data_IF_935831367632
#
_entry.id   IF_935831367632
#
_cell.length_a   1.000
_cell.length_b   1.000
_cell.length_c   1.000
_cell.angle_alpha   90.00
_cell.angle_beta   90.00
_cell.angle_gamma   90.00
#
_symmetry.space_group_name_H-M   'P 1'
#
loop_
_entity.id
_entity.type
_entity.pdbx_description
1 polymer ?
#
# COMPACT_ATOMS: atom_id res chain seq x y z
N UNK A 1 13.32 -16.81 -5.49
CA UNK A 1 14.44 -15.95 -5.06
C UNK A 1 13.55 -14.84 -4.89
N UNK A 2 13.69 -13.84 -3.82
CA UNK A 2 12.81 -12.44 -3.61
C UNK A 2 13.55 -11.67 -4.39
N UNK A 3 13.14 -10.92 -5.46
CA UNK A 3 13.86 -9.91 -6.26
C UNK A 3 14.50 -9.11 -5.59
N UNK A 4 15.80 -8.01 -5.48
CA UNK A 4 16.36 -6.93 -4.69
C UNK A 4 14.91 -6.12 -4.97
N UNK A 5 14.98 -5.66 -4.14
CA UNK A 5 13.33 -4.50 -3.70
C UNK A 5 13.69 -3.44 -4.71
N UNK A 6 14.78 -2.92 -4.71
CA UNK A 6 15.46 -1.44 -5.18
C UNK A 6 16.48 -1.79 -6.12
N UNK A 7 16.30 -1.99 -7.29
CA UNK A 7 17.17 -1.90 -8.84
C UNK A 7 16.84 -1.11 -9.43
N UNK A 8 17.66 0.17 -10.09
CA UNK A 8 16.63 0.67 -11.28
C UNK A 8 17.09 -0.30 -12.41
N UNK A 9 15.84 -0.20 -12.99
CA UNK A 9 15.60 -0.63 -14.82
C UNK A 9 16.43 0.23 -15.45
N UNK A 10 16.29 0.14 -16.60
CA UNK A 10 16.25 1.03 -17.57
C UNK A 10 15.21 1.19 -18.21
N UNK A 11 14.85 2.88 -19.28
CA UNK A 11 13.82 2.89 -19.50
C UNK A 11 12.98 1.62 -20.44
N UNK A 12 11.76 1.39 -20.69
CA UNK A 12 11.22 1.06 -21.18
C UNK A 12 10.01 0.87 -21.53
N UNK A 13 9.41 0.68 -22.64
CA UNK A 13 7.60 0.66 -22.62
C UNK A 13 7.62 -0.87 -23.03
N UNK A 14 6.38 -1.50 -22.47
CA UNK A 14 5.53 -3.04 -22.04
C UNK A 14 4.50 -2.56 -22.22
N UNK A 15 4.39 -3.40 -23.77
CA UNK A 15 2.93 -4.16 -24.25
C UNK A 15 2.31 -5.29 -23.48
N UNK A 16 0.85 -5.12 -23.39
CA UNK A 16 0.21 -6.25 -22.77
C UNK A 16 -0.03 -6.90 -23.55
N UNK A 17 -0.04 -8.47 -23.36
CA UNK A 17 -0.45 -9.89 -23.66
C UNK A 17 -2.36 -9.62 -23.37
N UNK A 18 -3.08 -10.65 -24.15
CA UNK A 18 -4.14 -10.23 -23.10
C UNK A 18 -4.15 -11.24 -21.82
N UNK A 19 -3.48 -12.24 -21.72
CA UNK A 19 -3.20 -12.78 -20.48
C UNK A 19 -2.63 -11.68 -19.59
N UNK A 20 -2.14 -10.62 -20.30
CA UNK A 20 -1.77 -9.66 -18.70
C UNK A 20 -2.87 -8.60 -18.71
N UNK A 21 -3.45 -8.56 -19.47
CA UNK A 21 -4.77 -7.76 -19.29
C UNK A 21 -5.88 -8.61 -18.03
N UNK A 22 -5.78 -10.02 -18.34
CA UNK A 22 -6.59 -10.86 -17.93
C UNK A 22 -6.13 -10.84 -16.25
N UNK A 23 -4.81 -11.18 -15.76
CA UNK A 23 -4.51 -11.20 -14.93
C UNK A 23 -4.90 -9.87 -13.83
N UNK A 24 -4.54 -8.41 -14.56
CA UNK A 24 -4.73 -7.67 -13.98
C UNK A 24 -6.70 -6.96 -13.70
N UNK A 25 -7.42 -7.60 -14.95
CA UNK A 25 -9.01 -7.60 -14.46
C UNK A 25 -9.29 -8.39 -12.79
N UNK A 26 -8.69 -9.85 -13.22
CA UNK A 26 -9.03 -10.75 -11.54
C UNK A 26 -8.47 -9.97 -10.64
N UNK A 27 -7.60 -9.40 -10.75
CA UNK A 27 -6.96 -8.79 -9.23
C UNK A 27 -7.69 -7.40 -8.76
N UNK A 28 -8.23 -6.59 -10.24
CA UNK A 28 -9.37 -5.40 -9.55
C UNK A 28 -10.70 -6.08 -9.46
N UNK A 29 -10.98 -7.12 -9.95
CA UNK A 29 -12.32 -7.57 -9.71
C UNK A 29 -12.15 -7.90 -8.24
N UNK A 30 -11.22 -8.65 -7.51
CA UNK A 30 -10.79 -8.90 -6.28
C UNK A 30 -10.69 -7.85 -5.47
N UNK A 31 -10.22 -6.69 -5.64
CA UNK A 31 -10.17 -5.46 -5.08
C UNK A 31 -11.64 -4.65 -4.91
N UNK A 32 -12.05 -4.72 -5.74
CA UNK A 32 -13.86 -4.39 -6.09
C UNK A 32 -14.51 -5.19 -4.92
N UNK A 33 -14.47 -6.54 -4.78
CA UNK A 33 -15.18 -7.15 -3.96
C UNK A 33 -15.06 -6.79 -2.36
N UNK A 34 -13.28 -6.41 -1.99
CA UNK A 34 -13.56 -6.45 -0.66
C UNK A 34 -13.42 -4.77 -0.62
N UNK A 35 -13.34 -3.72 -1.73
CA UNK A 35 -13.75 -2.32 -1.32
C UNK A 35 -15.20 -2.18 -1.14
N UNK A 36 -15.99 -3.19 -2.11
CA UNK A 36 -17.94 -2.50 -2.09
C UNK A 36 -17.94 -3.09 -0.52
N UNK A 37 -17.16 -4.06 0.06
CA UNK A 37 -17.84 -4.55 1.11
C UNK A 37 -17.61 -3.13 2.17
N UNK A 38 -16.07 -3.22 2.02
CA UNK A 38 -16.07 -1.54 3.49
C UNK A 38 -16.40 -0.70 2.57
N UNK A 39 -17.26 -0.52 1.23
CA UNK A 39 -18.10 1.14 0.81
C UNK A 39 -19.27 1.06 2.08
N UNK A 40 -19.81 -0.37 1.79
CA UNK A 40 -21.43 -0.78 2.54
C UNK A 40 -21.55 -0.37 4.23
N UNK A 41 -20.21 -0.34 4.55
CA UNK A 41 -20.28 -0.42 5.85
C UNK A 41 -19.53 1.07 5.73
N UNK A 42 -19.53 2.50 5.14
CA UNK A 42 -19.36 3.72 5.06
C UNK A 42 -17.49 3.86 5.32
N UNK A 43 -16.93 2.36 5.24
CA UNK A 43 -15.31 2.00 5.48
C UNK A 43 -14.58 3.04 4.23
N UNK A 44 -13.99 4.32 4.21
CA UNK A 44 -13.62 4.75 2.91
C UNK A 44 -11.96 3.90 2.74
N UNK A 45 -11.86 3.27 1.67
CA UNK A 45 -10.64 2.65 0.77
C UNK A 45 -10.12 2.80 -0.48
N UNK A 46 -9.04 2.52 -0.51
CA UNK A 46 -8.19 2.79 -1.80
C UNK A 46 -7.20 1.47 -1.97
N UNK A 47 -7.47 1.26 -3.15
CA UNK A 47 -6.26 0.16 -3.69
C UNK A 47 -5.39 0.90 -4.28
N UNK A 48 -4.11 0.48 -4.01
CA UNK A 48 -2.66 0.61 -4.27
C UNK A 48 -2.21 -0.04 -5.21
N UNK A 49 -0.85 0.57 -5.32
CA UNK A 49 0.09 -0.01 -6.01
C UNK A 49 0.30 -0.85 -7.17
N UNK A 50 0.57 -2.24 -7.53
CA UNK A 50 0.82 -2.50 -9.24
C UNK A 50 -1.14 -3.00 -9.49
N UNK A 51 -2.07 -2.89 -8.69
CA UNK A 51 -3.22 -3.26 -9.08
C UNK A 51 -4.15 -1.51 -9.25
N UNK A 52 -3.26 -0.67 -8.86
CA UNK A 52 -3.87 0.87 -9.17
C UNK A 52 -3.80 1.31 -10.64
N UNK A 53 -1.92 1.25 -10.38
CA UNK A 53 -1.40 1.42 -11.76
C UNK A 53 -0.83 0.59 -12.98
N UNK A 54 -2.01 -0.64 -12.87
CA UNK A 54 -1.82 -1.34 -14.16
C UNK A 54 -1.05 -2.34 -14.30
N UNK A 55 0.36 -1.99 -13.83
CA UNK A 55 1.49 -2.90 -13.80
C UNK A 55 1.26 -4.31 -12.71
N UNK A 56 0.23 -5.13 -12.71
CA UNK A 56 0.44 -6.17 -12.02
C UNK A 56 0.56 -7.18 -12.65
N UNK A 57 1.04 -8.50 -11.64
CA UNK A 57 2.03 -9.52 -12.50
C UNK A 57 0.87 -10.92 -11.74
N UNK A 58 0.83 -11.85 -12.01
CA UNK A 58 0.63 -13.25 -11.63
C UNK A 58 0.91 -13.28 -9.99
N UNK A 59 2.44 -12.98 -9.82
CA UNK A 59 2.73 -12.96 -8.42
C UNK A 59 2.88 -10.97 -7.89
N UNK A 60 1.90 -10.56 -7.85
CA UNK A 60 1.37 -9.24 -7.17
C UNK A 60 -0.03 -9.38 -6.28
N UNK A 61 0.36 -9.00 -5.58
CA UNK A 61 -0.83 -9.08 -4.04
C UNK A 61 -1.45 -8.15 -4.30
N UNK A 62 -2.92 -7.94 -3.77
CA UNK A 62 -4.14 -7.06 -3.81
C UNK A 62 -4.10 -6.32 -2.77
N UNK A 63 -3.30 -4.89 -2.50
CA UNK A 63 -3.26 -4.24 -1.48
C UNK A 63 -4.05 -2.94 -1.61
N UNK A 64 -5.00 -3.00 -0.57
CA UNK A 64 -5.93 -2.54 0.17
C UNK A 64 -5.80 -1.58 1.27
N UNK A 65 -6.10 0.01 1.61
CA UNK A 65 -5.79 0.63 2.54
C UNK A 65 -7.17 1.57 2.77
N UNK A 66 -7.77 1.11 4.04
CA UNK A 66 -8.45 2.04 4.78
C UNK A 66 -7.74 3.29 4.94
N UNK A 67 -8.33 4.52 4.52
CA UNK A 67 -7.87 5.59 4.32
C UNK A 67 -8.55 6.56 5.89
N UNK A 68 -9.69 6.50 6.52
CA UNK A 68 -9.98 6.95 7.85
C UNK A 68 -9.79 5.69 9.49
N UNK A 69 -9.20 6.34 10.03
CA UNK A 69 -9.14 5.61 11.64
C UNK A 69 -10.51 5.23 11.83
N UNK A 70 -10.73 3.58 11.82
CA UNK A 70 -11.80 3.18 11.95
C UNK A 70 -11.49 1.74 13.11
N UNK A 71 -12.64 1.53 14.16
CA UNK A 71 -12.29 0.22 14.92
C UNK A 71 -12.38 -0.55 14.48
N UNK A 72 -11.17 -1.65 15.06
CA UNK A 72 -11.07 -2.77 14.03
C UNK A 72 -11.97 -3.89 14.04
N UNK A 73 -12.88 -4.23 14.55
CA UNK A 73 -14.22 -4.61 15.09
C UNK A 73 -15.09 -4.45 13.98
N UNK A 74 -15.18 -3.13 13.28
CA UNK A 74 -16.16 -2.90 12.30
C UNK A 74 -15.83 -3.15 11.26
N UNK A 75 -14.16 -3.13 10.81
CA UNK A 75 -13.42 -3.67 9.47
C UNK A 75 -13.41 -5.51 9.33
N UNK A 76 -13.58 -5.94 10.98
CA UNK A 76 -13.61 -7.51 10.54
C UNK A 76 -15.13 -7.62 10.33
N UNK A 77 -15.97 -7.35 10.91
CA UNK A 77 -17.52 -7.37 10.33
C UNK A 77 -17.62 -7.12 8.82
N UNK A 78 -17.13 -5.90 8.65
CA UNK A 78 -17.15 -5.85 7.01
C UNK A 78 -16.17 -6.51 6.57
N UNK A 79 -15.44 -7.12 6.76
CA UNK A 79 -14.87 -8.11 5.73
C UNK A 79 -15.47 -9.56 6.56
N UNK A 80 -16.19 -10.18 6.62
CA UNK A 80 -16.68 -11.12 7.04
C UNK A 80 -17.54 -11.78 5.71
N UNK A 81 -17.09 -13.16 5.83
CA UNK A 81 -17.34 -13.72 4.71
C UNK A 81 -15.88 -14.27 3.90
N UNK A 82 -14.94 -13.46 4.05
CA UNK A 82 -13.05 -13.33 3.65
C UNK A 82 -12.50 -14.23 4.63
N UNK A 83 -11.43 -15.30 3.90
CA UNK A 83 -10.69 -16.03 5.13
C UNK A 83 -9.49 -15.51 5.26
N UNK A 84 -9.71 -15.37 6.89
CA UNK A 84 -8.57 -14.32 7.68
C UNK A 84 -7.46 -15.52 7.66
N UNK A 85 -6.30 -15.09 7.29
CA UNK A 85 -4.98 -15.84 6.81
C UNK A 85 -3.93 -15.46 8.42
N UNK A 86 -4.05 -14.26 8.60
CA UNK A 86 -3.53 -13.48 9.96
C UNK A 86 -3.90 -12.00 9.94
N UNK A 87 -3.42 -11.65 11.20
CA UNK A 87 -3.44 -10.54 11.69
C UNK A 87 -2.37 -9.79 12.04
N UNK A 88 -1.90 -8.63 12.01
CA UNK A 88 -0.72 -7.96 12.70
C UNK A 88 -0.77 -6.47 12.57
N UNK A 89 -0.09 -5.66 13.29
CA UNK A 89 0.29 -4.42 14.04
C UNK A 89 1.60 -4.72 13.28
N UNK A 90 1.84 -3.20 12.15
CA UNK A 90 2.96 -2.93 11.83
C UNK A 90 3.26 -1.64 12.03
N UNK A 91 4.68 -1.24 12.09
CA UNK A 91 4.89 0.52 11.99
C UNK A 91 6.53 0.53 11.35
N UNK A 92 6.30 1.20 10.59
CA UNK A 92 7.56 1.22 9.46
C UNK A 92 8.56 1.66 10.52
N UNK A 93 8.18 2.92 10.78
CA UNK A 93 9.67 3.97 11.51
C UNK A 93 8.89 4.83 12.83
N UNK A 94 9.54 4.43 13.76
CA UNK A 94 8.93 5.20 15.63
C UNK A 94 7.99 6.33 15.29
N UNK A 95 8.15 7.28 14.38
CA UNK A 95 7.38 8.36 13.60
C UNK A 95 5.89 7.97 12.35
N UNK A 96 6.33 6.97 11.97
CA UNK A 96 5.07 6.43 11.02
C UNK A 96 3.69 6.05 11.99
N UNK A 97 2.69 6.25 11.39
CA UNK A 97 1.69 5.95 12.06
C UNK A 97 2.00 4.19 11.88
N UNK A 98 1.50 3.62 12.95
CA UNK A 98 1.21 2.50 13.46
C UNK A 98 -0.33 1.68 12.98
N UNK A 99 -0.19 1.06 11.94
CA UNK A 99 -1.05 0.33 10.98
C UNK A 99 -1.72 -1.21 11.29
N UNK A 100 -2.58 -1.87 11.36
CA UNK A 100 -3.27 -2.85 11.37
C UNK A 100 -2.99 -3.55 9.86
N UNK A 101 -3.27 -4.96 9.80
CA UNK A 101 -2.87 -5.38 8.85
C UNK A 101 -3.64 -6.65 8.89
N UNK A 102 -4.31 -7.30 8.00
CA UNK A 102 -5.17 -8.23 7.70
C UNK A 102 -4.98 -8.88 6.62
N UNK A 103 -4.29 -10.58 6.59
CA UNK A 103 -3.84 -10.93 5.42
C UNK A 103 -5.42 -11.73 4.94
N UNK A 104 -5.91 -11.64 4.08
CA UNK A 104 -6.75 -12.32 3.21
C UNK A 104 -6.30 -13.83 2.39
N UNK A 105 -7.54 -14.64 2.08
CA UNK A 105 -7.02 -15.41 0.78
C UNK A 105 -6.45 -14.92 -0.81
N UNK A 106 -6.53 -15.01 -1.41
CA UNK A 106 -5.67 -14.74 -2.72
C UNK A 106 -4.69 -14.03 -3.12
N UNK A 107 -3.91 -13.80 -1.94
CA UNK A 107 -2.68 -12.76 -1.71
C UNK A 107 -3.25 -11.09 -1.36
N UNK A 108 -4.59 -11.27 -0.33
CA UNK A 108 -5.08 -10.21 -0.52
C UNK A 108 -5.05 -9.70 0.67
N UNK A 109 -4.70 -8.23 1.24
CA UNK A 109 -3.60 -7.61 2.63
C UNK A 109 -4.60 -6.48 2.48
N UNK A 110 -5.69 -5.93 3.36
CA UNK A 110 -6.43 -5.27 3.90
C UNK A 110 -5.46 -4.41 4.91
N UNK A 111 -4.64 -3.10 4.84
CA UNK A 111 -4.31 -2.38 5.85
C UNK A 111 -4.82 -1.19 6.20
N UNK A 112 -4.98 -0.53 7.38
CA UNK A 112 -5.57 -0.15 7.86
C UNK A 112 -4.83 1.26 9.15
N UNK A 113 -5.04 2.42 9.80
CA UNK A 113 -4.32 3.14 10.73
C UNK A 113 -5.25 2.64 12.11
N UNK A 114 -4.33 2.70 12.75
CA UNK A 114 -4.73 2.48 14.46
C UNK A 114 -4.51 3.63 14.89
N UNK A 115 -4.09 4.97 14.31
CA UNK A 115 -3.82 6.12 14.61
C UNK A 115 -4.33 7.29 13.74
N UNK A 116 -4.10 8.42 14.14
CA UNK A 116 -4.28 9.48 13.25
C UNK A 116 -3.11 8.90 12.46
N UNK A 117 -3.88 9.76 10.68
CA UNK A 117 -2.95 9.58 9.79
C UNK A 117 -2.26 11.09 9.64
N UNK A 118 -0.88 11.14 9.41
CA UNK A 118 -0.65 12.45 8.69
C UNK A 118 -0.61 12.74 7.45
N UNK A 119 -0.82 13.95 7.13
CA UNK A 119 -1.19 14.17 5.57
C UNK A 119 0.10 13.43 4.60
N UNK A 120 1.36 13.25 4.81
CA UNK A 120 2.34 12.61 4.27
C UNK A 120 1.95 11.46 3.97
N UNK A 121 1.66 10.44 5.38
CA UNK A 121 1.63 9.29 5.49
C UNK A 121 0.46 8.56 4.35
N UNK A 122 -0.50 9.27 3.83
CA UNK A 122 -1.45 9.46 2.84
C UNK A 122 -0.77 9.57 1.71
N UNK A 123 -0.29 10.68 1.21
CA UNK A 123 0.93 10.73 0.11
C UNK A 123 1.63 9.77 0.11
N UNK A 124 2.47 8.72 0.81
CA UNK A 124 2.42 7.42 0.30
C UNK A 124 2.04 6.87 -0.46
N UNK A 125 0.56 6.69 -0.23
CA UNK A 125 -0.14 5.73 -1.28
C UNK A 125 -0.12 6.20 -2.81
N UNK A 126 -0.17 7.55 -2.61
CA UNK A 126 0.09 8.37 -3.84
C UNK A 126 1.01 8.25 -4.59
N UNK A 127 2.05 8.42 -4.00
CA UNK A 127 3.40 7.57 -4.69
C UNK A 127 3.59 6.61 -5.32
N UNK A 128 3.00 5.84 -4.42
CA UNK A 128 3.06 4.34 -5.11
C UNK A 128 1.79 3.95 -6.41
N UNK A 129 0.93 5.04 -6.62
CA UNK A 129 -0.13 4.95 -6.91
C UNK A 129 -1.74 4.38 -6.48
N UNK A 130 -2.42 5.14 -6.13
CA UNK A 130 -3.75 4.58 -5.73
C UNK A 130 -4.84 5.02 -6.10
N UNK A 131 -5.75 3.84 -6.40
CA UNK A 131 -7.37 4.42 -6.81
C UNK A 131 -8.54 4.07 -5.76
N UNK A 132 -9.45 4.60 -5.55
CA UNK A 132 -10.50 4.55 -4.93
C UNK A 132 -11.70 3.61 -6.06
N UNK A 133 -12.47 3.16 -5.14
CA UNK A 133 -13.43 2.12 -5.60
C UNK A 133 -14.18 2.58 -6.87
N UNK A 134 -14.32 3.86 -7.10
CA UNK A 134 -15.13 4.59 -8.06
C UNK A 134 -14.56 4.54 -9.41
N UNK A 135 -13.03 5.05 -8.95
CA UNK A 135 -12.07 5.44 -10.22
C UNK A 135 -11.80 3.48 -10.80
N UNK A 136 -11.54 2.80 -9.81
CA UNK A 136 -11.14 1.24 -10.14
C UNK A 136 -12.34 0.48 -10.85
N UNK A 137 -13.79 1.26 -10.66
CA UNK A 137 -14.99 0.68 -11.71
C UNK A 137 -14.78 1.73 -13.28
N UNK A 138 -14.29 2.54 -13.48
CA UNK A 138 -14.09 3.08 -14.69
C UNK A 138 -12.72 2.50 -15.33
N UNK A 139 -12.34 1.30 -14.64
CA UNK A 139 -11.16 0.87 -15.12
C UNK A 139 -9.82 2.04 -15.08
N UNK A 140 -9.62 2.84 -14.62
CA UNK A 140 -9.13 3.66 -14.92
C UNK A 140 -7.37 3.23 -14.37
N UNK A 141 -6.38 4.05 -14.73
CA UNK A 141 -4.85 3.36 -14.67
C UNK A 141 -4.41 4.81 -14.25
N UNK A 142 -3.72 4.96 -12.91
CA UNK A 142 -2.93 6.09 -12.23
C UNK A 142 -1.19 5.69 -12.12
N UNK A 143 -0.64 7.00 -12.66
CA UNK A 143 0.54 7.06 -12.32
C UNK A 143 1.38 6.66 -11.19
N UNK A 144 2.33 5.68 -10.84
CA UNK A 144 2.68 5.56 -8.97
C UNK A 144 4.22 4.74 -9.50
N UNK A 145 4.81 5.11 -8.49
CA UNK A 145 6.40 4.56 -8.21
C UNK A 145 6.19 2.89 -7.20
N UNK A 146 7.07 2.01 -8.40
CA UNK A 146 7.04 0.35 -8.04
C UNK A 146 8.06 0.35 -6.73
N UNK A 147 8.50 -0.60 -6.66
CA UNK A 147 9.28 -1.00 -5.48
C UNK A 147 10.63 -0.95 -6.10
N UNK A 148 10.84 -1.13 -7.48
CA UNK A 148 12.05 -0.89 -8.17
C UNK A 148 12.99 0.37 -7.90
N UNK A 149 12.01 1.35 -7.16
CA UNK A 149 12.25 3.17 -8.27
C UNK A 149 11.86 3.44 -9.55
N UNK A 150 10.86 2.84 -10.42
CA UNK A 150 10.51 2.77 -11.33
C UNK A 150 9.48 3.55 -11.51
N UNK A 151 9.58 4.93 -12.15
CA UNK A 151 7.94 5.10 -12.26
C UNK A 151 7.30 4.87 -13.28
N UNK A 152 5.69 4.09 -12.95
CA UNK A 152 5.37 3.37 -13.94
C UNK A 152 4.14 4.86 -14.27
N UNK A 153 4.47 4.76 -15.69
CA UNK A 153 3.07 5.39 -16.77
C UNK A 153 2.30 4.73 -17.60
N UNK A 154 1.14 4.46 -17.16
CA UNK A 154 0.30 3.77 -18.09
C UNK A 154 -0.58 4.44 -19.46
N UNK A 155 -0.65 3.52 -20.25
CA UNK A 155 -0.78 3.95 -21.66
C UNK A 155 -1.89 2.85 -21.78
N UNK A 156 -2.64 3.61 -22.97
CA UNK A 156 -3.52 2.33 -23.60
C UNK A 156 -3.28 1.01 -23.68
N UNK A 157 -2.40 0.89 -24.46
CA UNK A 157 -1.79 -0.96 -24.71
C UNK A 157 -0.92 -1.80 -23.83
N UNK A 158 -0.53 -0.65 -22.32
CA UNK A 158 0.68 -0.88 -21.48
C UNK A 158 1.05 0.03 -20.46
N UNK A 159 2.36 0.09 -20.34
CA UNK A 159 2.65 1.07 -19.34
C UNK A 159 4.36 1.11 -20.19
N UNK A 160 4.93 2.83 -19.41
CA UNK A 160 6.12 3.09 -19.67
C UNK A 160 6.94 2.70 -18.26
N UNK A 161 8.26 2.06 -18.62
CA UNK A 161 8.62 2.54 -17.03
C UNK A 161 9.95 3.36 -16.49
N UNK A 162 10.21 4.66 -16.07
CA UNK A 162 11.13 5.37 -16.17
C UNK A 162 11.56 5.63 -14.76
N UNK A 163 12.94 5.12 -14.86
CA UNK A 163 14.14 5.48 -13.52
C UNK A 163 13.56 6.83 -12.61
N UNK A 164 13.33 6.79 -11.47
CA UNK A 164 12.71 8.08 -10.99
C UNK A 164 14.49 8.98 -10.83
N UNK A 165 14.99 8.12 -10.79
CA UNK A 165 16.50 9.42 -11.06
C UNK A 165 16.78 9.91 -12.29
N UNK A 166 15.95 9.39 -13.77
CA UNK A 166 15.88 10.34 -14.52
C UNK A 166 15.10 11.41 -14.86
N UNK A 167 14.24 11.65 -13.92
CA UNK A 167 12.88 12.57 -13.93
C UNK A 167 13.12 13.69 -12.69
N UNK A 168 12.82 14.91 -12.68
CA UNK A 168 13.23 15.90 -11.52
C UNK A 168 12.00 15.53 -10.93
N UNK A 169 12.92 16.08 -9.53
CA UNK A 169 11.66 15.78 -8.01
C UNK A 169 10.05 16.48 -8.46
N UNK A 170 10.44 18.02 -9.05
CA UNK A 170 9.25 18.95 -9.30
C UNK A 170 8.09 18.24 -10.29
N UNK A 171 8.75 17.92 -11.41
CA UNK A 171 7.55 17.00 -12.57
C UNK A 171 7.40 15.97 -11.59
N UNK A 172 8.10 14.97 -11.02
CA UNK A 172 7.73 13.78 -10.49
C UNK A 172 6.55 14.13 -9.37
N UNK A 173 6.81 15.30 -8.19
CA UNK A 173 5.47 15.74 -7.42
C UNK A 173 4.09 15.90 -8.39
N UNK A 174 4.21 16.42 -9.26
CA UNK A 174 2.97 16.96 -10.33
C UNK A 174 2.28 15.27 -11.07
N UNK A 175 3.12 14.20 -10.97
CA UNK A 175 2.69 13.36 -12.05
C UNK A 175 2.19 12.40 -10.60
N UNK A 176 2.54 12.23 -9.84
CA UNK A 176 2.28 11.96 -8.58
C UNK A 176 1.30 12.24 -7.72
N UNK A 177 0.73 13.43 -7.84
CA UNK A 177 -0.01 14.38 -7.19
C UNK A 177 0.70 14.36 -5.26
N UNK A 178 1.68 14.29 -5.26
CA UNK A 178 2.18 14.30 -4.05
C UNK A 178 3.21 15.44 -3.78
N UNK A 179 3.31 15.64 -2.25
CA UNK A 179 4.72 16.77 -2.03
C UNK A 179 6.02 16.16 -2.44
N UNK A 180 7.14 17.32 -2.96
CA UNK A 180 8.47 16.98 -2.88
C UNK A 180 9.17 16.06 -2.01
N UNK A 181 8.37 16.28 -0.62
CA UNK A 181 9.31 15.78 0.31
C UNK A 181 8.55 14.58 0.66
N UNK A 182 8.02 13.88 0.24
CA UNK A 182 7.64 12.41 -0.01
C UNK A 182 8.39 11.97 -0.65
N UNK A 183 8.31 12.87 -1.87
CA UNK A 183 9.65 11.48 -3.27
C UNK A 183 10.57 11.94 -2.69
N UNK A 184 11.86 12.40 -1.85
CA UNK A 184 12.77 12.74 -1.30
C UNK A 184 13.14 11.60 -0.37
N UNK A 185 12.08 11.71 0.48
CA UNK A 185 11.79 10.73 2.12
C UNK A 185 12.15 8.78 1.18
N UNK A 186 11.22 8.77 -0.04
CA UNK A 186 11.17 7.64 -0.25
C UNK A 186 12.37 7.47 -1.30
N UNK A 187 12.91 8.24 -2.10
CA UNK A 187 14.16 8.06 -2.85
C UNK A 187 15.29 7.60 -2.14
N UNK A 188 15.45 8.28 -0.60
CA UNK A 188 16.42 8.17 0.45
C UNK A 188 16.44 6.57 0.86
N UNK A 189 15.30 6.17 0.99
CA UNK A 189 14.74 4.86 1.71
C UNK A 189 14.80 4.29 1.25
N UNK A 190 14.10 3.85 0.06
CA UNK A 190 14.60 2.62 -1.11
C UNK A 190 16.29 2.40 -1.75
N UNK A 191 16.79 3.90 -1.65
CA UNK A 191 18.30 3.43 -2.02
C UNK A 191 18.71 2.87 -0.75
N UNK A 192 18.59 3.43 0.45
CA UNK A 192 19.60 2.89 1.33
C UNK A 192 18.98 1.39 1.60
N UNK A 193 17.71 0.66 1.19
CA UNK A 193 17.60 -0.21 1.27
C UNK A 193 18.25 -1.69 0.02
N UNK A 194 18.40 -0.71 -0.78
CA UNK A 194 19.00 -0.97 -1.66
C UNK A 194 20.77 -1.49 -1.86
N UNK A 195 21.61 -0.24 -0.53
CA UNK A 195 23.09 -0.86 -1.00
C UNK A 195 23.34 -1.64 0.76
N UNK A 196 22.72 -1.15 1.82
CA UNK A 196 22.51 -2.22 2.83
C UNK A 196 21.72 -3.21 3.09
N UNK A 197 20.67 -3.91 2.41
CA UNK A 197 19.23 -4.34 2.09
C UNK A 197 18.54 -4.83 3.84
N UNK A 198 18.52 -3.55 4.24
CA UNK A 198 17.58 -3.56 5.30
C UNK A 198 16.83 -2.27 5.96
N UNK A 199 15.73 -1.77 5.52
CA UNK A 199 15.04 -1.23 6.67
C UNK A 199 14.12 -1.61 7.61
N UNK A 200 14.95 -1.96 8.60
CA UNK A 200 14.10 -2.73 9.59
C UNK A 200 12.86 -1.92 10.19
N UNK A 201 12.09 -3.13 9.79
CA UNK A 201 10.48 -2.51 10.10
C UNK A 201 10.04 -2.40 11.56
N UNK A 202 10.46 -1.15 12.25
CA UNK A 202 10.08 -0.66 13.91
C UNK A 202 8.98 -1.52 14.80
N UNK A 203 8.02 -2.30 14.16
CA UNK A 203 7.16 -3.31 14.53
C UNK A 203 6.52 -3.94 13.59
N UNK A 204 6.74 -5.15 14.16
CA UNK A 204 5.93 -6.11 12.62
C UNK A 204 5.73 -7.39 14.07
N UNK A 205 4.38 -7.56 14.28
CA UNK A 205 3.75 -8.58 15.26
C UNK A 205 2.47 -9.12 14.97
N UNK A 206 2.14 -10.43 14.93
CA UNK A 206 1.46 -10.78 15.10
C UNK A 206 -0.06 -10.39 16.24
N UNK A 207 -1.35 -10.12 15.58
CA UNK A 207 -2.60 -9.98 16.68
C UNK A 207 -3.04 -11.77 16.95
N UNK A 208 -3.35 -11.98 18.43
CA UNK A 208 -4.10 -13.23 18.49
C UNK A 208 -5.46 -13.08 18.00
N UNK A 209 -6.42 -14.22 17.66
CA UNK A 209 -7.51 -13.98 17.06
C UNK A 209 -8.71 -13.77 18.23
N UNK A 210 -7.98 -14.40 19.50
CA UNK A 210 -8.65 -13.73 21.02
C UNK A 210 -8.93 -12.05 21.23
N UNK A 211 -7.99 -11.81 20.32
CA UNK A 211 -7.75 -9.92 21.29
C UNK A 211 -8.01 -8.80 19.88
N UNK A 212 -8.20 -7.61 20.20
CA UNK A 212 -8.40 -6.52 19.23
C UNK A 212 -7.37 -6.13 19.01
N UNK A 213 -6.89 -5.67 17.75
CA UNK A 213 -6.25 -4.83 17.81
C UNK A 213 -5.81 -3.43 18.42
N UNK A 214 -6.55 -3.08 18.81
CA UNK A 214 -6.55 -1.92 19.70
C UNK A 214 -6.14 -2.73 21.11
N UNK A 215 -7.03 -3.08 21.82
CA UNK A 215 -6.30 -3.97 23.21
C UNK A 215 -4.65 -4.60 23.08
N UNK A 216 -4.35 -5.03 21.66
CA UNK A 216 -3.28 -5.32 21.94
C UNK A 216 -1.87 -4.77 21.56
N UNK A 217 -1.96 -3.69 21.26
CA UNK A 217 -1.40 -2.58 21.06
C UNK A 217 -1.72 -1.74 22.06
N UNK A 218 -2.24 -1.35 23.00
CA UNK A 218 -2.20 -0.92 23.92
C UNK A 218 -1.11 -2.04 25.18
N UNK A 219 -1.18 -2.93 24.81
CA UNK A 219 -0.17 -4.04 25.68
C UNK A 219 1.09 -3.64 25.27
N UNK A 220 1.39 -3.79 24.02
CA UNK A 220 3.20 -3.47 23.49
C UNK A 220 3.01 -1.93 23.74
N UNK A 221 2.15 -0.81 23.77
CA UNK A 221 2.66 0.37 24.04
C UNK A 221 2.93 0.73 25.77
N UNK A 222 2.62 -0.07 26.29
CA UNK A 222 2.53 -0.50 27.71
C UNK A 222 4.05 -0.50 28.26
N UNK A 223 4.66 -1.11 27.35
CA UNK A 223 6.16 -1.69 27.26
C UNK A 223 7.11 -1.25 26.26
N UNK A 224 6.64 0.02 25.54
CA UNK A 224 7.26 1.15 24.68
C UNK A 224 7.12 2.15 24.57
N UNK A 225 7.91 3.50 25.44
CA UNK A 225 7.63 3.94 25.26
C UNK A 225 7.41 5.51 23.85
N UNK A 226 8.01 4.63 23.11
CA UNK A 226 8.20 5.27 21.94
C UNK A 226 6.97 5.41 21.35
N UNK A 227 6.07 3.81 20.93
CA UNK A 227 4.73 3.39 20.31
C UNK A 227 4.20 4.65 21.47
N UNK A 228 3.92 4.23 22.49
CA UNK A 228 2.77 5.66 23.29
C UNK A 228 2.49 6.64 22.97
N UNK A 229 3.87 7.65 22.67
CA UNK A 229 3.70 8.91 21.90
C UNK A 229 3.03 9.04 20.83
N UNK A 230 3.18 7.97 19.70
CA UNK A 230 2.73 7.99 18.84
C UNK A 230 1.41 7.87 18.45
N UNK A 231 0.96 7.04 19.91
CA UNK A 231 -0.71 7.17 19.92
C UNK A 231 -1.11 7.98 20.53
N UNK A 232 -0.93 9.17 21.63
CA UNK A 232 -1.15 9.87 21.78
C UNK A 232 -1.41 10.96 21.39
N UNK A 233 -0.62 11.28 19.91
CA UNK A 233 -0.68 12.13 18.63
C UNK A 233 -1.82 12.32 18.04
#
# INVERSE_FOLDING_TARGET
>A
MRKKTATFGERKKVIYSPERWEILRKKRERAIQIMKRLEKHSIPAIVYGSVARGDATSQSDVDIFITRRTPSYLIEIALDGFNFIHRKIVQATPNYAVKGEIALEDNTTVSFPLVNLKSREIEFYNFGGALDLKSLFEEKRIPGVDKRLMLILPFNEGHEEIPILDVDDLELSKILNTGIEIIEERKRVLEKRRETGRTGVFLNVGVPDNESFESYLEKIARKNPVLRRRLTE
#
